data_IF_559228631964
#
_entry.id   IF_559228631964
#
_cell.length_a   1.000
_cell.length_b   1.000
_cell.length_c   1.000
_cell.angle_alpha   90.00
_cell.angle_beta   90.00
_cell.angle_gamma   90.00
#
_symmetry.space_group_name_H-M   'P 1'
#
loop_
_entity.id
_entity.type
_entity.pdbx_description
1 polymer ?
#
# COMPACT_ATOMS: atom_id res chain seq x y z
N UNK A 1 -22.23 -10.46 -11.33
CA UNK A 1 -21.13 -11.56 -12.01
C UNK A 1 -20.84 -12.63 -10.87
N UNK A 2 -21.79 -13.93 -11.75
CA UNK A 2 -21.21 -14.96 -10.63
C UNK A 2 -20.20 -15.30 -10.31
N UNK A 3 -19.26 -15.19 -11.54
CA UNK A 3 -17.65 -15.76 -11.41
C UNK A 3 -17.18 -14.89 -10.43
N UNK A 4 -17.29 -13.02 -10.15
CA UNK A 4 -16.70 -12.55 -8.68
C UNK A 4 -16.94 -13.06 -7.87
N UNK A 5 -18.08 -13.90 -7.46
CA UNK A 5 -18.25 -14.58 -6.55
C UNK A 5 -17.91 -15.71 -5.88
N UNK A 6 -17.43 -16.48 -7.05
CA UNK A 6 -16.76 -17.44 -7.15
C UNK A 6 -14.96 -16.98 -7.04
N UNK A 7 -14.47 -16.16 -7.87
CA UNK A 7 -12.98 -15.85 -7.61
C UNK A 7 -12.99 -15.43 -5.62
N UNK A 8 -13.84 -14.74 -5.74
CA UNK A 8 -13.88 -14.11 -4.00
C UNK A 8 -13.72 -14.80 -3.19
N UNK A 9 -14.48 -15.81 -3.03
CA UNK A 9 -14.62 -16.95 -2.19
C UNK A 9 -13.22 -17.78 -2.01
N UNK A 10 -12.86 -18.15 -3.37
CA UNK A 10 -11.61 -18.79 -3.35
C UNK A 10 -10.29 -18.03 -2.87
N UNK A 11 -10.02 -16.48 -3.31
CA UNK A 11 -9.00 -15.99 -2.77
C UNK A 11 -9.19 -15.51 -1.08
N UNK A 12 -10.58 -16.04 -0.61
CA UNK A 12 -11.03 -16.05 0.63
C UNK A 12 -9.49 -17.01 1.69
N UNK A 13 -9.34 -18.23 0.83
CA UNK A 13 -8.19 -18.81 1.25
C UNK A 13 -7.22 -18.74 1.68
N UNK A 14 -6.53 -17.09 0.59
CA UNK A 14 -5.31 -16.83 1.25
C UNK A 14 -5.45 -16.06 2.34
N UNK A 15 -6.74 -15.68 2.95
CA UNK A 15 -6.26 -15.10 4.44
C UNK A 15 -6.45 -16.64 5.71
N UNK A 16 -6.68 -17.90 5.09
CA UNK A 16 -6.49 -18.81 5.85
C UNK A 16 -4.97 -18.93 5.70
N UNK A 17 -4.63 -19.27 4.55
CA UNK A 17 -2.92 -19.62 4.32
C UNK A 17 -1.96 -18.33 5.20
N UNK A 18 -2.61 -17.14 5.29
CA UNK A 18 -2.14 -16.43 5.65
C UNK A 18 -1.44 -16.23 7.06
N UNK A 19 -2.36 -17.12 7.88
CA UNK A 19 -3.27 -17.43 9.22
C UNK A 19 -1.94 -17.82 9.74
N UNK A 20 -1.87 -19.13 8.65
CA UNK A 20 -0.75 -20.17 9.25
C UNK A 20 0.93 -19.63 9.48
N UNK A 21 1.22 -18.05 8.98
CA UNK A 21 2.43 -17.91 8.61
C UNK A 21 2.06 -16.39 9.36
N UNK A 22 1.73 -16.15 10.37
CA UNK A 22 1.98 -14.69 11.18
C UNK A 22 2.79 -15.08 11.82
N UNK A 23 3.18 -16.65 12.97
CA UNK A 23 4.47 -17.07 13.87
C UNK A 23 5.51 -16.78 13.14
N UNK A 24 5.73 -17.54 11.70
CA UNK A 24 6.85 -17.06 11.35
C UNK A 24 7.39 -16.52 10.59
N UNK A 25 6.41 -15.19 9.84
CA UNK A 25 6.51 -13.61 9.83
C UNK A 25 7.50 -12.84 11.43
N UNK A 26 6.58 -13.08 12.62
CA UNK A 26 6.59 -12.13 13.57
C UNK A 26 8.55 -13.08 14.08
N UNK A 27 8.36 -14.15 13.91
CA UNK A 27 9.92 -14.15 14.41
C UNK A 27 11.04 -14.40 13.51
N UNK A 28 11.01 -13.95 12.01
CA UNK A 28 12.15 -13.63 11.15
C UNK A 28 12.26 -12.03 11.23
N UNK A 29 10.75 -11.71 11.61
CA UNK A 29 11.23 -9.92 11.84
C UNK A 29 11.73 -9.44 12.58
N UNK A 30 11.25 -10.53 14.14
CA UNK A 30 12.30 -10.22 15.40
C UNK A 30 13.74 -10.44 15.18
N UNK A 31 14.12 -11.51 14.78
CA UNK A 31 15.60 -11.98 14.31
C UNK A 31 16.29 -11.18 13.54
N UNK A 32 15.68 -9.79 12.54
CA UNK A 32 16.02 -8.88 11.71
C UNK A 32 16.77 -9.94 10.32
N UNK A 33 16.67 -11.04 10.12
CA UNK A 33 16.67 -11.58 8.82
C UNK A 33 15.89 -11.49 7.61
N UNK A 34 16.64 -10.44 7.54
CA UNK A 34 15.69 -10.42 5.76
C UNK A 34 15.91 -10.50 4.83
N UNK A 35 17.54 -11.57 4.61
CA UNK A 35 18.11 -12.03 3.76
C UNK A 35 17.55 -13.24 3.85
N UNK A 36 16.59 -14.08 4.67
CA UNK A 36 16.01 -15.47 4.22
C UNK A 36 14.76 -14.98 3.94
N UNK A 37 14.08 -13.99 4.37
CA UNK A 37 12.86 -13.46 3.71
C UNK A 37 12.96 -13.31 2.51
N UNK A 38 13.80 -12.29 2.31
CA UNK A 38 13.63 -11.74 0.86
C UNK A 38 13.92 -12.77 -0.02
N UNK A 39 14.90 -14.16 0.00
CA UNK A 39 15.31 -15.08 -0.94
C UNK A 39 13.82 -16.20 -0.86
N UNK A 40 13.13 -16.27 0.60
CA UNK A 40 11.50 -17.12 0.28
C UNK A 40 10.88 -16.27 -0.45
N UNK A 41 10.86 -14.85 -0.28
CA UNK A 41 9.79 -14.09 -1.16
C UNK A 41 9.91 -14.04 -2.66
N UNK A 42 11.06 -14.37 -2.97
CA UNK A 42 11.79 -14.06 -4.85
C UNK A 42 11.65 -15.76 -5.45
N UNK A 43 11.77 -16.27 -4.61
CA UNK A 43 12.05 -18.13 -5.04
C UNK A 43 9.92 -18.34 -5.20
N UNK A 44 9.08 -17.81 -4.41
CA UNK A 44 7.70 -17.79 -4.43
C UNK A 44 6.80 -17.34 -5.28
N UNK A 45 8.05 -15.48 -5.82
CA UNK A 45 7.41 -14.84 -6.82
C UNK A 45 7.67 -15.54 -8.16
N UNK A 46 8.45 -15.84 -7.71
CA UNK A 46 9.25 -16.20 -9.51
C UNK A 46 8.51 -17.85 -10.02
N UNK A 47 8.13 -18.70 -8.76
CA UNK A 47 7.49 -19.56 -9.11
C UNK A 47 5.82 -19.94 -9.56
N UNK A 48 5.82 -18.71 -8.92
CA UNK A 48 4.02 -17.81 -9.29
C UNK A 48 3.78 -17.54 -9.90
N UNK A 49 4.81 -16.95 -10.56
CA UNK A 49 4.88 -15.73 -11.82
C UNK A 49 5.14 -16.93 -13.08
N UNK A 50 5.65 -17.83 -12.70
CA UNK A 50 5.82 -19.00 -13.87
C UNK A 50 4.39 -19.34 -14.26
N UNK A 51 3.87 -20.50 -13.20
CA UNK A 51 2.53 -20.75 -13.19
C UNK A 51 1.54 -19.99 -13.33
N UNK A 52 1.21 -18.85 -13.49
CA UNK A 52 0.35 -17.74 -13.57
C UNK A 52 0.62 -17.68 -14.98
N UNK A 53 1.68 -17.44 -15.67
CA UNK A 53 1.79 -16.97 -17.06
C UNK A 53 1.30 -17.93 -17.62
N UNK A 54 1.53 -19.25 -17.51
CA UNK A 54 1.46 -20.89 -18.09
C UNK A 54 -0.11 -20.60 -17.88
N UNK A 55 -1.14 -20.52 -17.02
CA UNK A 55 -2.57 -20.67 -16.77
C UNK A 55 -3.02 -19.71 -17.74
N UNK A 56 -2.14 -18.72 -17.79
CA UNK A 56 -3.05 -17.37 -18.57
C UNK A 56 -2.43 -18.21 -20.00
N UNK A 57 -1.53 -18.79 -20.78
CA UNK A 57 -1.46 -19.01 -22.13
C UNK A 57 -2.49 -20.38 -21.93
N UNK A 58 -2.52 -21.09 -21.33
CA UNK A 58 -3.34 -22.19 -20.96
C UNK A 58 -5.32 -21.70 -21.22
N UNK A 59 -5.30 -20.08 -21.75
CA UNK A 59 -6.66 -19.70 -21.74
C UNK A 59 -7.41 -19.48 -20.21
N UNK A 60 -7.12 -19.66 -19.09
CA UNK A 60 -7.93 -20.02 -18.14
C UNK A 60 -8.24 -18.52 -17.50
N UNK A 61 -7.40 -17.33 -18.39
CA UNK A 61 -8.23 -15.74 -17.88
C UNK A 61 -8.38 -15.16 -17.11
N UNK A 62 -8.83 -14.70 -16.10
CA UNK A 62 -9.24 -14.03 -14.98
C UNK A 62 -8.54 -15.66 -13.97
N UNK A 63 -8.82 -16.50 -13.91
CA UNK A 63 -8.35 -17.87 -13.21
C UNK A 63 -6.73 -17.71 -13.03
N UNK A 64 -6.05 -17.44 -13.83
CA UNK A 64 -4.60 -17.71 -13.98
C UNK A 64 -4.35 -16.78 -12.51
N UNK A 65 -4.63 -15.72 -12.58
CA UNK A 65 -4.44 -14.51 -11.50
C UNK A 65 -4.46 -15.08 -10.24
N UNK A 66 -5.65 -16.14 -9.78
CA UNK A 66 -6.00 -16.61 -8.70
C UNK A 66 -4.72 -17.80 -8.56
N UNK A 67 -4.95 -18.22 -9.28
CA UNK A 67 -3.67 -19.60 -9.21
C UNK A 67 -2.49 -19.22 -8.98
N UNK A 68 -2.27 -18.18 -9.30
CA UNK A 68 -0.94 -17.30 -9.44
C UNK A 68 -0.85 -16.70 -7.93
N UNK A 69 -1.80 -15.79 -7.18
CA UNK A 69 -2.02 -15.50 -6.10
C UNK A 69 -1.72 -16.38 -4.81
N UNK A 70 -2.43 -17.69 -4.84
CA UNK A 70 -2.23 -18.80 -4.45
C UNK A 70 -1.53 -19.45 -3.96
N UNK A 71 -0.34 -19.85 -5.39
CA UNK A 71 0.47 -20.23 -5.38
C UNK A 71 1.91 -19.55 -5.00
N UNK A 72 1.37 -18.48 -4.78
CA UNK A 72 2.56 -17.17 -4.19
C UNK A 72 2.68 -17.42 -2.65
N UNK A 73 1.68 -17.68 -2.12
CA UNK A 73 1.08 -17.73 -0.68
C UNK A 73 1.63 -19.23 0.00
N UNK A 74 1.21 -20.42 -0.72
CA UNK A 74 1.34 -21.29 -0.69
C UNK A 74 2.73 -21.88 -0.61
N UNK A 75 3.87 -21.48 -1.74
CA UNK A 75 4.94 -21.42 -1.60
C UNK A 75 5.79 -20.80 -0.31
N UNK A 76 5.47 -19.48 -0.33
CA UNK A 76 6.31 -18.78 0.58
C UNK A 76 5.87 -19.24 2.13
N UNK A 77 4.54 -19.66 2.13
CA UNK A 77 4.30 -20.25 3.36
C UNK A 77 5.08 -21.39 3.65
N UNK A 78 5.94 -22.64 2.73
CA UNK A 78 6.02 -23.61 2.94
C UNK A 78 7.66 -23.46 3.13
N UNK A 79 7.94 -22.28 2.49
CA UNK A 79 9.44 -21.93 2.55
C UNK A 79 9.75 -21.34 3.98
N UNK A 80 8.86 -20.64 4.60
CA UNK A 80 8.60 -20.17 5.82
C UNK A 80 8.40 -21.51 7.02
N UNK A 81 7.89 -21.93 6.74
CA UNK A 81 7.86 -23.26 7.35
C UNK A 81 8.37 -24.38 7.88
N UNK A 82 9.43 -24.29 6.65
CA UNK A 82 10.77 -25.17 6.29
C UNK A 82 11.92 -24.87 7.15
N UNK A 83 12.40 -23.35 6.92
CA UNK A 83 13.36 -22.75 7.64
C UNK A 83 12.95 -21.74 8.55
N UNK A 84 11.36 -21.84 9.63
CA UNK A 84 12.03 -21.30 11.04
C UNK A 84 11.76 -22.97 11.85
N UNK A 85 12.71 -22.84 12.91
CA UNK A 85 12.78 -24.18 13.50
C UNK A 85 11.47 -24.05 14.65
N UNK A 86 10.63 -23.30 14.73
CA UNK A 86 9.51 -23.26 15.97
C UNK A 86 8.19 -23.96 15.19
N UNK A 87 7.97 -25.07 16.01
CA UNK A 87 6.57 -25.74 15.91
C UNK A 87 5.55 -25.64 16.62
N UNK A 88 4.46 -25.30 15.95
CA UNK A 88 3.10 -25.24 16.52
C UNK A 88 2.76 -25.92 18.17
N UNK A 89 3.12 -25.73 19.36
CA UNK A 89 2.35 -26.84 19.92
C UNK A 89 0.74 -27.05 20.43
N UNK A 90 -0.09 -27.93 20.77
CA UNK A 90 -1.22 -28.31 20.76
C UNK A 90 -1.58 -28.03 22.41
N UNK A 91 -0.99 -26.81 22.76
CA UNK A 91 -1.60 -26.18 24.08
C UNK A 91 -2.32 -24.87 24.02
N UNK A 92 -3.81 -25.12 24.34
CA UNK A 92 -4.89 -23.94 24.55
C UNK A 92 -4.54 -23.15 25.89
N UNK A 93 -4.30 -22.08 25.50
CA UNK A 93 -4.45 -21.17 27.27
C UNK A 93 -5.69 -20.17 26.82
N UNK A 94 -6.69 -20.39 27.38
CA UNK A 94 -7.89 -19.14 27.10
C UNK A 94 -7.18 -17.89 27.95
N UNK A 95 -6.63 -17.64 29.21
CA UNK A 95 -6.16 -16.59 29.51
C UNK A 95 -5.46 -15.78 28.09
N UNK A 96 -4.43 -16.42 27.64
CA UNK A 96 -2.99 -15.70 26.87
C UNK A 96 -4.45 -15.71 25.29
N UNK A 97 -5.47 -16.54 25.23
CA UNK A 97 -6.25 -16.15 24.30
C UNK A 97 -7.08 -14.75 24.04
N UNK A 98 -7.83 -14.44 25.55
CA UNK A 98 -8.09 -13.25 25.98
C UNK A 98 -7.35 -11.68 25.65
N UNK A 99 -5.98 -12.19 26.65
CA UNK A 99 -4.81 -10.81 25.97
C UNK A 99 -4.52 -10.78 25.09
N UNK A 100 -4.19 -11.61 24.07
CA UNK A 100 -3.82 -11.72 22.94
C UNK A 100 -5.28 -11.13 21.71
N UNK A 101 -6.47 -11.37 21.98
CA UNK A 101 -7.53 -11.11 21.36
C UNK A 101 -8.02 -9.76 21.60
N UNK A 102 -8.01 -9.26 22.96
CA UNK A 102 -8.35 -7.68 22.94
C UNK A 102 -7.52 -6.83 22.58
N UNK A 103 -6.22 -7.62 22.29
CA UNK A 103 -5.24 -6.64 21.53
C UNK A 103 -5.19 -6.57 20.21
N UNK A 104 -5.12 -7.84 19.55
CA UNK A 104 -5.34 -7.87 18.28
C UNK A 104 -6.60 -7.88 17.77
N UNK A 105 -8.10 -7.64 18.28
CA UNK A 105 -9.10 -6.51 17.33
C UNK A 105 -9.36 -5.36 17.48
N UNK A 106 -8.67 -5.09 18.59
CA UNK A 106 -8.24 -3.71 18.66
C UNK A 106 -7.42 -2.74 17.20
N UNK A 107 -6.09 -3.62 16.93
CA UNK A 107 -5.84 -3.34 15.70
C UNK A 107 -5.95 -3.91 14.48
N UNK A 108 -6.54 -4.56 14.60
CA UNK A 108 -7.63 -5.09 13.23
C UNK A 108 -8.62 -3.79 13.06
N UNK A 109 -9.40 -3.71 13.88
CA UNK A 109 -10.07 -2.51 13.61
C UNK A 109 -9.53 -1.65 13.11
N UNK A 110 -9.11 -1.25 13.81
CA UNK A 110 -8.24 -0.03 13.59
C UNK A 110 -7.38 0.24 12.18
N UNK A 111 -6.77 -0.91 11.97
CA UNK A 111 -6.13 -1.22 10.70
C UNK A 111 -7.57 -1.58 9.18
N UNK A 112 -8.38 -1.95 9.66
CA UNK A 112 -9.69 -2.13 8.84
C UNK A 112 -10.00 -0.70 8.00
N UNK A 113 -10.31 0.56 9.33
CA UNK A 113 -10.95 1.58 9.13
C UNK A 113 -9.76 2.15 8.53
N UNK A 114 -8.61 2.18 8.68
CA UNK A 114 -7.11 2.72 7.68
C UNK A 114 -7.58 2.22 6.32
N UNK A 115 -7.71 1.10 6.14
CA UNK A 115 -7.79 0.80 4.70
C UNK A 115 -8.68 1.19 4.32
N UNK A 116 -9.89 1.61 4.62
CA UNK A 116 -11.03 1.59 4.18
C UNK A 116 -10.92 3.68 3.93
N UNK A 117 -10.37 4.09 4.86
CA UNK A 117 -9.94 5.57 4.31
C UNK A 117 -8.60 5.51 3.05
N UNK A 118 -7.74 5.03 3.46
CA UNK A 118 -6.62 4.54 2.36
C UNK A 118 -7.34 4.52 0.88
N UNK A 119 -8.39 3.68 0.42
CA UNK A 119 -9.04 3.06 -0.74
C UNK A 119 -10.09 3.85 -1.23
N UNK A 120 -10.58 5.03 -0.14
CA UNK A 120 -12.09 5.61 -0.51
C UNK A 120 -11.71 6.26 -1.74
N UNK A 121 -11.17 6.47 -2.44
CA UNK A 121 -11.16 7.40 -3.73
C UNK A 121 -11.82 6.14 -4.78
N UNK A 122 -10.52 4.70 -4.84
CA UNK A 122 -11.03 3.13 -5.35
C UNK A 122 -12.69 3.10 -5.07
N UNK A 123 -12.89 2.81 -3.60
CA UNK A 123 -14.52 2.54 -3.31
C UNK A 123 -15.56 3.05 -4.15
N UNK A 124 -15.44 5.30 -3.80
CA UNK A 124 -16.14 5.65 -4.55
C UNK A 124 -15.99 5.41 -5.94
N UNK A 125 -15.19 5.77 -6.89
CA UNK A 125 -14.99 5.48 -8.29
C UNK A 125 -15.90 4.09 -8.44
N UNK A 126 -15.30 3.09 -7.62
CA UNK A 126 -16.18 1.71 -7.92
C UNK A 126 -17.63 1.72 -7.65
N UNK A 127 -18.20 2.36 -6.74
CA UNK A 127 -19.84 2.66 -7.11
C UNK A 127 -20.29 3.44 -7.53
N UNK A 128 -19.87 4.60 -8.18
CA UNK A 128 -20.39 5.37 -9.16
C UNK A 128 -20.21 5.47 -10.66
N UNK A 129 -19.20 4.76 -11.06
CA UNK A 129 -18.07 4.79 -12.31
C UNK A 129 -18.52 3.25 -13.02
N UNK A 130 -18.18 3.05 -13.86
CA UNK A 130 -17.78 2.20 -15.36
C UNK A 130 -16.76 1.12 -14.67
N UNK A 131 -16.84 -0.31 -14.10
CA UNK A 131 -15.69 -0.78 -13.78
C UNK A 131 -14.09 -0.14 -14.85
N UNK A 132 -14.59 -0.13 -15.92
CA UNK A 132 -13.61 0.31 -17.00
C UNK A 132 -12.73 1.38 -16.14
N UNK A 133 -13.60 2.80 -15.50
CA UNK A 133 -12.84 3.72 -15.04
C UNK A 133 -12.17 3.19 -13.90
N UNK A 134 -12.62 2.09 -12.77
CA UNK A 134 -11.96 2.21 -11.80
C UNK A 134 -10.32 1.29 -11.98
N UNK A 135 -10.19 0.46 -13.72
CA UNK A 135 -9.13 -0.06 -13.79
C UNK A 135 -8.51 0.93 -14.36
N UNK A 136 -8.49 2.45 -14.79
CA UNK A 136 -8.13 3.11 -15.44
C UNK A 136 -7.27 3.76 -13.81
N UNK A 137 -8.19 4.31 -13.26
CA UNK A 137 -7.61 4.84 -11.96
C UNK A 137 -6.88 3.99 -10.98
N UNK A 138 -7.15 2.69 -10.65
CA UNK A 138 -6.30 2.14 -9.64
C UNK A 138 -4.93 1.75 -11.07
N UNK A 139 -4.68 1.66 -11.88
CA UNK A 139 -3.78 1.66 -12.90
C UNK A 139 -2.74 2.96 -12.88
N UNK A 140 -3.55 4.08 -12.62
CA UNK A 140 -2.49 5.15 -12.73
C UNK A 140 -2.11 5.66 -11.20
N UNK A 141 -2.96 5.15 -10.17
CA UNK A 141 -2.66 5.14 -8.70
C UNK A 141 -1.25 4.62 -8.45
N UNK A 142 -1.62 3.15 -9.06
CA UNK A 142 -0.30 2.21 -9.00
C UNK A 142 0.83 3.10 -9.36
N UNK A 143 1.10 2.89 -10.21
CA UNK A 143 2.03 3.59 -10.96
C UNK A 143 2.69 5.27 -10.34
N UNK A 144 1.93 6.20 -10.16
CA UNK A 144 1.63 7.00 -8.56
C UNK A 144 2.80 6.74 -8.02
N UNK A 145 1.98 5.53 -7.42
CA UNK A 145 2.61 4.78 -5.48
C UNK A 145 4.01 4.57 -5.56
N UNK A 146 4.55 3.56 -6.74
CA UNK A 146 5.72 3.31 -6.84
C UNK A 146 6.51 4.21 -7.00
N UNK A 147 6.39 5.72 -7.93
CA UNK A 147 6.66 6.69 -7.85
C UNK A 147 6.98 7.97 -7.06
N UNK A 148 6.07 7.73 -5.64
CA UNK A 148 6.63 9.05 -4.60
C UNK A 148 6.09 7.53 -3.39
N UNK A 149 5.23 7.28 -3.40
CA UNK A 149 4.99 6.64 -1.82
C UNK A 149 5.65 5.59 -1.35
N UNK A 150 6.07 4.50 -2.28
CA UNK A 150 7.51 3.50 -1.92
C UNK A 150 8.76 3.99 -1.65
N UNK A 151 8.90 4.66 -2.67
CA UNK A 151 10.27 5.49 -2.55
C UNK A 151 10.51 6.36 -1.08
N UNK A 152 9.33 7.07 -0.72
CA UNK A 152 9.29 8.03 0.41
C UNK A 152 9.07 7.11 1.68
N UNK A 153 8.30 5.87 1.71
CA UNK A 153 8.26 4.74 2.59
C UNK A 153 9.79 4.43 3.17
N UNK A 154 10.56 3.98 1.84
CA UNK A 154 11.49 3.51 1.84
C UNK A 154 12.75 4.15 2.91
N UNK A 155 12.47 5.54 2.49
CA UNK A 155 13.30 6.67 3.42
C UNK A 155 12.49 6.95 4.78
N UNK A 156 11.36 6.41 5.03
CA UNK A 156 10.52 6.29 6.20
C UNK A 156 11.08 5.77 7.10
N UNK A 157 11.35 4.01 6.74
CA UNK A 157 11.77 3.29 7.40
C UNK A 157 12.90 3.28 8.34
N UNK A 158 14.00 4.78 7.94
CA UNK A 158 15.29 4.68 8.20
C UNK A 158 15.42 6.20 9.36
N UNK A 159 13.93 7.00 8.99
CA UNK A 159 14.13 8.05 9.64
C UNK A 159 13.04 8.22 10.90
N UNK A 160 12.24 7.72 11.18
CA UNK A 160 11.53 7.19 12.36
C UNK A 160 12.52 6.70 13.64
N UNK A 161 13.60 5.73 13.42
CA UNK A 161 14.39 5.76 14.46
C UNK A 161 15.06 6.72 14.85
N UNK A 162 15.58 7.37 13.66
CA UNK A 162 16.34 8.70 14.07
C UNK A 162 16.07 9.75 14.94
N UNK A 163 14.46 10.25 14.07
CA UNK A 163 13.87 10.99 15.16
C UNK A 163 13.39 10.42 16.66
N UNK A 164 13.22 9.30 17.02
CA UNK A 164 13.05 8.96 17.87
C UNK A 164 13.98 9.03 19.14
N UNK A 165 15.57 8.83 18.61
CA UNK A 165 16.95 9.11 19.29
C UNK A 165 17.05 10.65 19.26
N UNK A 166 16.71 11.84 18.56
CA UNK A 166 16.85 12.89 18.73
C UNK A 166 15.76 13.47 19.40
N UNK A 167 14.69 12.72 19.72
CA UNK A 167 13.48 13.88 20.35
C UNK A 167 13.84 14.96 21.17
N UNK A 168 15.17 14.89 21.98
CA UNK A 168 14.99 15.51 23.42
C UNK A 168 16.13 16.66 22.24
N UNK A 169 16.82 16.64 21.45
CA UNK A 169 17.38 17.50 20.70
C UNK A 169 16.87 18.52 19.57
N UNK A 170 15.81 19.33 20.05
CA UNK A 170 15.03 20.38 18.65
C UNK A 170 15.85 20.17 17.44
N UNK A 171 17.21 20.83 17.75
CA UNK A 171 17.96 21.55 16.61
C UNK A 171 18.48 20.44 15.89
N UNK A 172 18.86 19.13 16.55
CA UNK A 172 19.31 18.12 15.76
C UNK A 172 18.16 17.54 14.70
N UNK A 173 17.26 17.20 15.45
CA UNK A 173 15.99 16.79 15.11
C UNK A 173 15.55 17.39 13.92
N UNK A 174 15.07 18.87 14.05
CA UNK A 174 15.17 19.62 12.82
C UNK A 174 16.15 19.45 11.62
N UNK A 175 17.09 19.57 11.97
CA UNK A 175 18.35 19.24 11.11
C UNK A 175 18.28 17.57 10.48
N UNK A 176 17.85 17.13 10.87
CA UNK A 176 17.61 15.51 10.67
C UNK A 176 16.07 15.63 9.51
N UNK A 177 15.15 15.97 10.20
CA UNK A 177 14.18 16.14 9.17
C UNK A 177 13.99 17.24 8.20
N UNK A 178 14.84 18.06 7.63
CA UNK A 178 15.47 18.79 6.60
C UNK A 178 15.93 17.63 6.29
N UNK A 179 17.33 17.40 6.40
CA UNK A 179 18.04 16.35 5.50
C UNK A 179 17.05 14.81 4.82
N UNK A 180 16.14 14.65 5.43
CA UNK A 180 15.32 13.47 5.61
C UNK A 180 14.82 13.99 4.25
N UNK A 181 14.27 15.33 4.72
CA UNK A 181 13.25 15.86 3.27
C UNK A 181 13.52 16.02 2.01
N UNK A 182 14.70 16.97 2.14
CA UNK A 182 15.64 17.00 1.08
C UNK A 182 15.99 15.93 0.18
N UNK A 183 16.61 14.91 0.72
CA UNK A 183 17.06 13.59 -0.21
C UNK A 183 15.60 12.76 -0.51
N UNK A 184 14.80 13.31 0.01
CA UNK A 184 13.32 12.59 -0.40
C UNK A 184 12.90 13.39 -1.83
N UNK A 185 13.22 14.56 -1.98
CA UNK A 185 12.95 14.98 -2.76
C UNK A 185 13.81 15.51 -4.07
N UNK A 186 15.08 15.84 -3.47
CA UNK A 186 16.07 15.14 -4.85
C UNK A 186 15.68 13.91 -6.15
N UNK A 187 15.09 12.72 -5.10
CA UNK A 187 14.76 11.96 -6.05
C UNK A 187 13.46 11.67 -6.92
N UNK A 188 12.82 12.16 -5.59
CA UNK A 188 11.16 12.11 -6.21
C UNK A 188 10.59 12.70 -7.37
N UNK A 189 11.06 14.66 -7.07
CA UNK A 189 10.65 15.41 -8.08
C UNK A 189 11.20 15.23 -9.17
N UNK A 190 12.50 14.51 -9.59
CA UNK A 190 12.67 14.82 -11.24
C UNK A 190 11.96 12.99 -11.59
N UNK A 191 11.38 12.22 -11.13
CA UNK A 191 11.04 10.72 -11.16
C UNK A 191 9.77 10.99 -11.61
N UNK A 192 8.46 12.07 -10.29
CA UNK A 192 7.63 12.18 -10.42
C UNK A 192 7.51 13.04 -12.15
N UNK A 193 7.80 14.24 -12.22
CA UNK A 193 8.11 15.04 -13.33
C UNK A 193 8.47 14.36 -14.65
N UNK A 194 9.61 13.36 -14.63
CA UNK A 194 9.66 12.75 -15.78
C UNK A 194 8.38 12.10 -16.05
N UNK A 195 7.86 11.34 -14.63
CA UNK A 195 6.81 10.31 -15.16
C UNK A 195 5.43 10.82 -15.67
N UNK A 196 5.23 12.32 -15.40
CA UNK A 196 4.47 13.32 -15.89
C UNK A 196 4.87 13.59 -17.49
N UNK A 197 5.73 13.98 -17.92
CA UNK A 197 6.02 14.41 -19.16
C UNK A 197 6.12 12.58 -20.00
N UNK A 198 6.43 11.75 -19.81
CA UNK A 198 6.88 10.51 -20.31
C UNK A 198 5.47 9.90 -20.21
N UNK A 199 4.39 10.07 -19.65
CA UNK A 199 3.48 9.17 -19.19
C UNK A 199 2.89 8.65 -20.44
N UNK A 200 2.37 9.52 -21.88
CA UNK A 200 2.26 9.23 -22.80
C UNK A 200 2.83 7.77 -23.63
N UNK A 201 4.35 8.02 -23.76
CA UNK A 201 4.91 6.70 -24.12
C UNK A 201 4.97 5.81 -23.42
N UNK A 202 5.00 5.86 -22.28
CA UNK A 202 5.10 5.15 -20.96
C UNK A 202 4.15 4.54 -20.61
N UNK A 203 3.15 4.96 -20.89
CA UNK A 203 1.47 4.19 -20.76
C UNK A 203 1.81 3.08 -21.55
N UNK A 204 1.60 3.57 -22.67
CA UNK A 204 1.51 3.14 -24.79
C UNK A 204 2.67 1.58 -24.44
N UNK A 205 3.67 2.47 -24.47
CA UNK A 205 4.69 0.93 -24.46
C UNK A 205 5.06 0.16 -23.74
N UNK A 206 4.71 0.30 -22.40
CA UNK A 206 4.17 -1.04 -21.32
C UNK A 206 2.99 -1.53 -21.06
N UNK A 207 2.01 -1.03 -21.47
CA UNK A 207 0.53 -1.42 -20.78
C UNK A 207 -0.52 -1.66 -22.26
N UNK A 208 0.16 -1.07 -23.02
CA UNK A 208 -0.60 -0.79 -24.78
C UNK A 208 -1.83 0.62 -24.98
N UNK A 209 -2.11 0.56 -26.15
CA UNK A 209 -2.77 1.61 -26.55
C UNK A 209 -4.28 1.97 -25.92
N UNK A 210 -5.04 0.68 -25.47
CA UNK A 210 -6.54 0.60 -24.78
C UNK A 210 -5.79 0.90 -23.30
N UNK A 211 -5.06 1.03 -22.92
CA UNK A 211 -5.09 2.33 -21.51
C UNK A 211 -4.87 3.28 -21.71
N UNK A 212 -4.45 4.15 -22.60
CA UNK A 212 -4.26 5.55 -23.23
C UNK A 212 -5.45 6.55 -22.28
N UNK A 213 -6.76 5.80 -22.03
CA UNK A 213 -7.51 7.33 -21.08
C UNK A 213 -6.82 7.10 -19.71
N UNK A 214 -5.81 6.29 -19.20
CA UNK A 214 -5.33 6.54 -17.49
C UNK A 214 -4.50 7.70 -17.53
N UNK A 215 -3.87 8.22 -18.98
CA UNK A 215 -2.96 9.19 -19.23
C UNK A 215 -3.02 10.44 -18.25
N UNK A 216 -4.19 10.95 -18.30
CA UNK A 216 -4.38 11.95 -17.55
C UNK A 216 -5.03 12.12 -16.27
N UNK A 217 -5.09 10.89 -15.72
CA UNK A 217 -5.56 10.06 -14.21
C UNK A 217 -4.12 10.12 -14.03
N UNK A 218 -3.40 9.81 -14.26
CA UNK A 218 -1.73 9.21 -14.02
C UNK A 218 -0.87 10.56 -13.81
N UNK A 219 -0.91 11.84 -14.63
CA UNK A 219 -0.32 12.95 -14.45
C UNK A 219 -1.05 13.98 -13.52
N UNK A 220 -1.98 13.53 -12.98
CA UNK A 220 -2.90 14.40 -12.22
C UNK A 220 -2.35 14.19 -10.67
N UNK A 221 -2.77 12.43 -10.57
CA UNK A 221 -2.13 11.75 -9.35
C UNK A 221 -0.61 12.34 -9.13
N UNK A 222 0.41 12.40 -10.06
CA UNK A 222 1.41 12.19 -10.06
C UNK A 222 2.17 13.73 -9.25
N UNK A 223 1.35 14.86 -9.95
CA UNK A 223 1.34 16.06 -9.45
C UNK A 223 1.33 16.18 -7.61
N UNK A 224 -0.40 15.15 -7.31
CA UNK A 224 -0.47 15.53 -5.91
C UNK A 224 0.59 14.45 -5.43
N UNK A 225 0.96 13.54 -5.40
CA UNK A 225 2.37 12.75 -5.24
C UNK A 225 3.65 13.19 -5.08
N UNK A 226 3.78 14.47 -5.53
CA UNK A 226 5.19 15.69 -4.84
C UNK A 226 5.19 15.67 -3.63
N UNK A 227 3.48 16.19 -3.11
CA UNK A 227 3.92 16.48 -1.73
C UNK A 227 4.02 15.25 -0.56
N UNK A 228 3.14 14.08 -1.10
CA UNK A 228 3.69 12.84 -0.03
C UNK A 228 4.72 13.11 0.68
N UNK A 229 5.89 12.93 0.27
CA UNK A 229 7.40 12.99 1.09
C UNK A 229 6.72 13.92 2.20
N UNK A 230 6.84 15.29 2.41
CA UNK A 230 6.67 16.35 3.07
C UNK A 230 5.85 15.75 4.27
N UNK A 231 4.41 15.31 3.82
CA UNK A 231 3.34 14.40 4.72
C UNK A 231 4.03 13.89 5.84
N UNK A 232 4.65 12.67 4.97
CA UNK A 232 5.22 11.60 5.35
C UNK A 232 6.32 11.68 6.58
N UNK A 233 7.37 13.22 6.25
CA UNK A 233 8.00 13.48 7.32
C UNK A 233 7.83 14.09 8.28
N UNK A 234 6.40 14.84 8.22
CA UNK A 234 5.45 15.47 9.38
C UNK A 234 4.77 14.29 10.44
N UNK A 235 3.90 13.80 9.49
CA UNK A 235 3.21 12.83 10.45
C UNK A 235 4.56 11.73 11.09
N UNK A 236 5.45 10.90 10.70
CA UNK A 236 6.68 10.34 11.48
C UNK A 236 7.18 11.44 12.15
N UNK A 237 7.54 12.77 12.44
CA UNK A 237 7.90 13.41 13.61
C UNK A 237 6.79 13.85 14.53
N UNK A 238 5.70 13.55 14.17
CA UNK A 238 4.96 13.69 15.50
C UNK A 238 4.67 12.64 16.07
N UNK A 239 4.73 11.55 15.64
CA UNK A 239 4.61 10.63 16.09
C UNK A 239 6.13 10.35 17.16
N UNK A 240 6.92 10.50 16.43
CA UNK A 240 8.25 10.54 17.34
C UNK A 240 8.43 11.05 18.61
N UNK A 241 7.53 12.20 18.36
CA UNK A 241 6.89 13.17 19.65
C UNK A 241 6.54 12.33 20.75
N UNK A 242 5.63 11.38 20.81
CA UNK A 242 4.59 10.79 21.26
C UNK A 242 3.16 11.71 20.77
N UNK A 243 2.74 12.75 19.49
CA UNK A 243 1.80 13.38 19.80
C UNK A 243 0.95 12.55 18.47
N UNK A 244 0.72 11.29 18.41
CA UNK A 244 -0.37 10.35 17.98
C UNK A 244 -1.43 10.74 17.95
N UNK A 245 -2.18 11.49 19.29
CA UNK A 245 -3.49 12.22 18.69
C UNK A 245 -3.23 13.23 17.99
N UNK A 246 -2.36 13.80 17.95
CA UNK A 246 -2.51 15.34 17.03
C UNK A 246 -2.49 14.56 15.28
N UNK A 247 -1.60 13.77 14.95
CA UNK A 247 -1.45 12.81 14.19
C UNK A 247 -2.72 12.31 13.32
N UNK A 248 -3.52 11.71 14.71
CA UNK A 248 -4.70 11.04 14.18
C UNK A 248 -5.83 12.21 13.87
N UNK A 249 -5.70 13.47 14.80
CA UNK A 249 -7.20 14.15 14.34
C UNK A 249 -6.52 14.96 12.83
N UNK A 250 -4.84 15.39 12.58
CA UNK A 250 -4.76 15.46 11.04
C UNK A 250 -5.26 14.67 10.15
N UNK A 251 -4.98 13.54 10.13
CA UNK A 251 -5.59 12.26 9.59
C UNK A 251 -7.05 12.24 8.95
N UNK A 252 -8.14 12.37 10.18
CA UNK A 252 -9.60 12.35 9.98
C UNK A 252 -9.85 13.56 9.45
N UNK A 253 -9.55 14.71 10.17
CA UNK A 253 -9.65 15.80 9.08
C UNK A 253 -9.43 15.79 7.88
N UNK A 254 -8.13 15.23 7.16
CA UNK A 254 -7.70 15.44 6.13
C UNK A 254 -8.87 13.76 4.90
N UNK A 255 -9.34 12.88 6.07
CA UNK A 255 -9.97 12.27 5.76
C UNK A 255 -11.44 12.37 5.16
N UNK A 256 -12.18 13.42 6.00
CA UNK A 256 -13.26 14.21 6.68
C UNK A 256 -13.16 15.07 4.59
N UNK A 257 -12.66 15.83 4.36
CA UNK A 257 -12.23 16.31 3.18
C UNK A 257 -12.04 15.95 2.03
N UNK A 258 -11.70 14.39 1.99
CA UNK A 258 -11.51 13.68 1.09
C UNK A 258 -13.49 12.96 0.97
N UNK A 259 -13.88 12.79 1.55
CA UNK A 259 -15.44 12.52 1.51
C UNK A 259 -16.07 13.87 1.27
N UNK A 260 -15.46 14.91 1.01
CA UNK A 260 -16.30 15.86 0.77
C UNK A 260 -16.34 16.26 -0.48
N UNK A 261 -14.70 15.87 -0.91
CA UNK A 261 -14.33 16.26 -2.42
C UNK A 261 -15.58 15.16 -3.38
N UNK A 262 -15.25 13.95 -2.63
CA UNK A 262 -16.23 12.52 -3.49
C UNK A 262 -17.74 13.23 -3.78
N UNK A 263 -17.71 13.92 -2.48
CA UNK A 263 -19.87 14.16 -2.78
C UNK A 263 -19.60 15.26 -3.37
N UNK A 264 -18.95 16.43 -3.30
CA UNK A 264 -19.01 17.38 -4.35
C UNK A 264 -18.69 16.82 -6.02
N UNK A 265 -18.05 16.38 -6.39
CA UNK A 265 -17.26 16.06 -7.52
C UNK A 265 -17.99 14.75 -8.23
N UNK A 266 -18.51 13.85 -7.41
CA UNK A 266 -18.86 12.52 -8.04
C UNK A 266 -19.87 12.65 -9.45
N UNK A 267 -20.97 13.44 -9.37
CA UNK A 267 -21.53 14.03 -10.36
C UNK A 267 -20.80 14.91 -12.00
N UNK A 268 -19.65 15.31 -11.42
CA UNK A 268 -18.68 16.08 -12.82
C UNK A 268 -17.77 14.75 -13.63
N UNK A 269 -17.52 13.64 -12.76
CA UNK A 269 -17.04 12.48 -13.26
C UNK A 269 -15.61 12.57 -12.66
N UNK A 270 -14.58 11.24 -13.01
CA UNK A 270 -13.78 10.27 -12.21
C UNK A 270 -12.22 11.65 -12.36
N UNK A 271 -12.54 12.32 -13.47
CA UNK A 271 -10.88 13.37 -13.54
C UNK A 271 -11.37 14.26 -12.54
N UNK A 272 -12.33 14.94 -12.40
CA UNK A 272 -12.79 16.08 -11.45
C UNK A 272 -12.60 15.86 -9.50
N UNK A 273 -12.86 14.44 -9.46
CA UNK A 273 -12.21 13.73 -7.87
C UNK A 273 -10.57 13.91 -7.68
N UNK A 274 -10.36 13.62 -8.86
CA UNK A 274 -8.65 13.87 -9.24
C UNK A 274 -8.25 15.01 -8.83
N UNK A 275 -8.78 15.76 -9.70
CA UNK A 275 -8.17 17.23 -9.43
C UNK A 275 -8.60 18.26 -7.61
N UNK A 276 -9.75 17.12 -7.71
CA UNK A 276 -10.00 17.46 -6.22
C UNK A 276 -8.73 16.73 -4.93
N UNK A 277 -8.59 15.63 -5.67
CA UNK A 277 -7.33 15.39 -4.32
C UNK A 277 -5.66 15.63 -4.98
N UNK A 278 -5.97 16.64 -5.88
CA UNK A 278 -4.90 17.02 -6.09
C UNK A 278 -4.68 18.40 -5.22
N UNK A 279 -5.85 19.57 -5.36
CA UNK A 279 -6.30 20.50 -4.49
C UNK A 279 -6.28 20.55 -3.13
N UNK A 280 -6.69 19.50 -2.25
CA UNK A 280 -6.60 18.49 -1.11
C UNK A 280 -4.81 18.23 -0.57
N UNK A 281 -4.15 17.84 -1.61
CA UNK A 281 -3.23 17.58 -1.38
C UNK A 281 -2.60 18.64 -0.95
N UNK A 282 -2.45 19.94 -1.56
CA UNK A 282 -1.97 21.47 -1.23
C UNK A 282 -2.73 22.12 -0.23
N UNK A 283 -3.56 21.83 0.17
CA UNK A 283 -4.63 22.27 1.14
C UNK A 283 -4.19 21.46 2.89
N UNK A 284 -3.91 20.77 2.90
CA UNK A 284 -3.73 19.76 3.93
C UNK A 284 -1.92 19.49 4.38
N UNK A 285 -0.70 20.09 3.36
CA UNK A 285 0.13 20.45 4.05
C UNK A 285 0.43 21.44 5.40
#
# INVERSE_FOLDING_TARGET
HPELVSLTRIMGLVIIINAFNVIQHALIARAVDFKRKTKITLIGTLISGSIGIVSAYQGLGVWALVIQSLTNRLVISFGFWITTPWKPGLRFSLQSFRELFAFGSWILFSSAIRKIFDNIYLLAIGKFFPAVQVGFYSKAKQFQRLASEELAGAVGIVAFPVYSKLQEDKEKLQNAMRKFLQHSLIFIIPLIVSLIVVAQPFVILLIKEKWAPMIPYLQLLSVAGILYPIHMVNIQALTAFGKSRLSFNISLFRNLLRILNILLMYRFGVIYIIWGEVILSFIAL
#
